data_IF_130068328519
#
_entry.id   IF_130068328519
#
_cell.length_a   1.000
_cell.length_b   1.000
_cell.length_c   1.000
_cell.angle_alpha   90.00
_cell.angle_beta   90.00
_cell.angle_gamma   90.00
#
_symmetry.space_group_name_H-M   'P 1'
#
loop_
_entity.id
_entity.type
_entity.pdbx_description
1 polymer ?
#
# COMPACT_ATOMS: atom_id res chain seq x y z
N UNK A 1 -7.15 -3.65 22.69
CA UNK A 1 -6.30 -3.22 22.33
C UNK A 1 -5.21 -2.44 23.54
N UNK A 2 -4.23 -3.24 23.37
CA UNK A 2 -2.98 -2.54 24.43
C UNK A 2 -2.50 -1.53 24.14
N UNK A 3 -3.20 -0.47 23.88
CA UNK A 3 -2.40 0.64 23.77
C UNK A 3 -1.15 0.82 25.03
N UNK A 4 -0.12 1.12 24.67
CA UNK A 4 0.89 1.51 25.42
C UNK A 4 0.42 3.21 26.16
N UNK A 5 0.29 3.06 27.29
CA UNK A 5 -0.37 4.69 28.32
C UNK A 5 0.88 5.36 28.33
N UNK A 6 1.25 5.93 27.24
CA UNK A 6 2.33 7.08 27.46
C UNK A 6 2.26 7.59 28.98
N UNK A 7 1.55 8.75 29.52
CA UNK A 7 1.26 9.22 30.32
C UNK A 7 2.05 8.21 31.71
N UNK A 8 1.93 7.10 31.73
CA UNK A 8 2.86 6.40 32.85
C UNK A 8 4.01 6.33 32.92
N UNK A 9 4.64 5.87 31.39
CA UNK A 9 5.39 5.77 30.90
C UNK A 9 6.24 7.46 31.33
N UNK A 10 5.92 8.19 30.80
CA UNK A 10 6.44 9.42 31.23
C UNK A 10 6.64 9.65 32.67
N UNK A 11 5.46 9.57 33.19
CA UNK A 11 5.45 9.63 34.75
C UNK A 11 7.11 9.03 35.35
N UNK A 12 6.98 7.32 34.50
CA UNK A 12 7.96 6.51 35.43
C UNK A 12 9.12 7.14 35.08
N UNK A 13 9.22 7.45 33.77
CA UNK A 13 11.12 8.15 33.49
C UNK A 13 11.09 9.35 33.97
N UNK A 14 10.08 10.31 34.35
CA UNK A 14 10.26 11.67 35.03
C UNK A 14 10.63 13.07 33.73
N UNK A 15 9.72 12.63 33.07
CA UNK A 15 9.45 13.14 31.66
C UNK A 15 8.05 13.66 31.44
N UNK A 16 7.30 13.97 32.58
CA UNK A 16 6.39 14.61 32.63
C UNK A 16 5.83 16.04 31.74
N UNK A 17 4.89 16.48 31.16
CA UNK A 17 4.85 17.65 30.36
C UNK A 17 5.35 17.47 29.02
N UNK A 18 6.44 16.50 28.53
CA UNK A 18 6.81 16.38 27.17
C UNK A 18 6.00 15.46 26.69
N UNK A 19 5.17 16.19 25.83
CA UNK A 19 4.43 15.52 24.75
C UNK A 19 5.74 14.66 23.84
N UNK A 20 6.77 13.68 24.16
CA UNK A 20 7.67 12.85 23.48
C UNK A 20 6.83 11.70 23.07
N UNK A 21 5.84 11.16 22.05
CA UNK A 21 5.14 10.32 21.28
C UNK A 21 6.81 8.96 21.09
N UNK A 22 7.51 8.55 21.98
CA UNK A 22 8.63 8.17 21.46
C UNK A 22 8.05 7.10 20.21
N UNK A 23 9.34 7.68 18.75
CA UNK A 23 8.94 6.85 17.57
C UNK A 23 9.32 5.47 17.62
N UNK A 24 8.24 4.91 17.35
CA UNK A 24 8.71 3.28 16.98
C UNK A 24 8.73 3.26 15.89
N UNK A 25 9.94 2.04 15.79
CA UNK A 25 10.85 1.26 14.87
C UNK A 25 10.63 0.17 14.40
N UNK A 26 9.83 -0.43 13.74
CA UNK A 26 10.16 -1.76 13.25
C UNK A 26 11.59 -2.44 12.45
N UNK A 27 12.45 -2.96 13.36
CA UNK A 27 13.45 -3.28 12.30
C UNK A 27 13.14 -3.98 11.71
N UNK A 28 12.48 -5.26 11.39
CA UNK A 28 11.90 -6.16 10.55
C UNK A 28 10.79 -6.31 10.67
N UNK A 29 10.17 -6.43 9.11
CA UNK A 29 8.31 -6.56 9.33
C UNK A 29 8.13 -7.84 8.11
N UNK A 30 6.90 -8.02 8.29
CA UNK A 30 6.50 -9.38 7.41
C UNK A 30 6.54 -10.49 7.67
N UNK A 31 6.22 -11.48 7.20
CA UNK A 31 5.89 -13.03 7.60
C UNK A 31 7.00 -13.76 6.57
N UNK A 32 7.56 -14.50 7.41
CA UNK A 32 8.95 -15.72 6.47
C UNK A 32 8.18 -15.64 5.52
N UNK A 33 6.82 -16.71 5.44
CA UNK A 33 6.19 -17.72 4.55
C UNK A 33 5.90 -16.98 2.92
N UNK A 34 5.78 -15.27 3.19
CA UNK A 34 5.33 -14.42 2.12
C UNK A 34 6.15 -13.32 2.04
N UNK A 35 7.89 -13.70 2.69
CA UNK A 35 8.82 -12.74 1.50
C UNK A 35 8.56 -12.65 0.16
N UNK A 36 8.88 -11.33 -0.25
CA UNK A 36 8.84 -11.14 -1.26
C UNK A 36 7.29 -11.15 -2.50
N UNK A 37 6.29 -11.35 -1.43
CA UNK A 37 5.13 -11.72 -2.05
C UNK A 37 4.29 -10.07 -2.04
N UNK A 38 4.02 -9.34 -2.92
CA UNK A 38 3.83 -8.33 -2.91
C UNK A 38 2.37 -7.78 -2.56
N UNK A 39 1.53 -8.69 -2.64
CA UNK A 39 0.29 -8.24 -2.45
C UNK A 39 -0.25 -8.60 -0.48
N UNK A 40 0.88 -9.46 -0.15
CA UNK A 40 1.29 -9.44 0.94
C UNK A 40 1.92 -8.51 1.90
N UNK A 41 2.51 -8.28 1.45
CA UNK A 41 3.38 -6.44 1.80
C UNK A 41 2.15 -5.34 2.03
N UNK A 42 1.67 -5.24 1.03
CA UNK A 42 0.96 -4.38 1.38
C UNK A 42 0.12 -4.05 2.56
N UNK A 43 -0.50 -5.54 2.84
CA UNK A 43 -0.91 -5.06 4.31
C UNK A 43 0.05 -4.54 5.56
N UNK A 44 1.57 -5.31 5.73
CA UNK A 44 2.06 -4.48 6.37
C UNK A 44 2.41 -2.98 6.46
N UNK A 45 2.64 -2.30 5.37
CA UNK A 45 3.17 -0.94 4.65
C UNK A 45 1.82 -0.63 4.82
N UNK A 46 0.41 -1.04 4.85
CA UNK A 46 -0.58 0.10 5.04
C UNK A 46 -0.60 0.32 6.69
N UNK A 47 -0.45 -0.76 7.62
CA UNK A 47 -0.28 -0.86 8.77
C UNK A 47 0.74 -0.04 9.24
N UNK A 48 2.36 0.16 9.03
CA UNK A 48 3.19 1.25 9.17
C UNK A 48 2.82 2.65 8.60
N UNK A 49 2.06 2.66 7.39
CA UNK A 49 1.52 4.18 7.18
C UNK A 49 0.22 4.97 8.21
N UNK A 50 -0.46 3.85 8.66
CA UNK A 50 -2.08 4.17 9.25
C UNK A 50 -1.34 4.25 11.02
N UNK A 51 -0.72 3.51 11.53
CA UNK A 51 -0.03 3.87 12.54
C UNK A 51 0.84 4.96 13.28
N UNK A 52 1.53 5.45 11.44
CA UNK A 52 2.45 6.73 11.55
C UNK A 52 3.38 5.84 12.74
N UNK A 53 4.33 4.98 12.86
CA UNK A 53 5.15 4.16 12.78
C UNK A 53 6.89 4.13 11.22
N UNK A 54 7.65 3.59 12.02
CA UNK A 54 8.94 3.63 11.40
C UNK A 54 9.13 2.10 10.84
N UNK A 55 9.08 1.25 10.10
CA UNK A 55 9.75 0.02 8.93
C UNK A 55 10.74 0.49 8.74
N UNK A 56 11.91 -0.67 8.97
CA UNK A 56 12.93 -0.37 8.46
C UNK A 56 13.48 -1.34 7.03
N UNK A 57 13.12 -2.71 7.26
CA UNK A 57 13.35 -3.96 6.62
C UNK A 57 12.31 -4.83 6.68
N UNK A 58 11.53 -5.13 5.10
CA UNK A 58 11.01 -6.03 5.22
C UNK A 58 11.68 -7.46 5.42
N UNK A 59 10.82 -8.53 6.01
CA UNK A 59 11.35 -9.71 6.08
C UNK A 59 12.13 -10.79 4.80
N UNK A 60 13.46 -11.45 5.00
CA UNK A 60 13.50 -11.51 4.06
C UNK A 60 13.94 -13.51 4.20
N UNK A 61 13.76 -14.15 2.85
CA UNK A 61 13.95 -15.34 3.16
C UNK A 61 15.14 -15.97 2.80
N UNK A 62 16.01 -15.44 1.66
CA UNK A 62 17.06 -15.23 1.52
C UNK A 62 18.47 -14.79 1.75
N UNK A 63 19.39 -14.70 1.99
CA UNK A 63 20.45 -13.91 1.56
C UNK A 63 21.06 -13.59 0.46
N UNK A 64 21.39 -12.34 -0.21
CA UNK A 64 22.06 -11.95 -0.98
C UNK A 64 21.32 -11.54 -2.29
N UNK A 65 19.63 -11.67 -2.20
CA UNK A 65 18.21 -10.96 -3.03
C UNK A 65 18.29 -10.03 -2.85
N UNK A 66 18.98 -9.30 -1.85
CA UNK A 66 18.23 -7.60 -1.25
C UNK A 66 16.65 -7.76 -0.76
N UNK A 67 16.59 -8.74 0.50
CA UNK A 67 15.34 -8.73 0.98
C UNK A 67 14.38 -9.07 0.06
N UNK A 68 14.43 -10.18 -0.27
CA UNK A 68 13.47 -10.93 -1.27
C UNK A 68 13.33 -9.98 -2.36
N UNK A 69 13.62 -9.03 -3.13
CA UNK A 69 13.42 -7.83 -3.84
C UNK A 69 13.92 -7.84 -5.05
N UNK A 70 14.96 -8.76 -5.16
CA UNK A 70 16.02 -8.91 -6.44
C UNK A 70 15.65 -10.28 -7.17
N UNK A 71 15.40 -10.54 -8.23
CA UNK A 71 15.40 -11.72 -8.63
C UNK A 71 17.33 -12.28 -8.94
N UNK A 72 17.64 -11.33 -9.61
CA UNK A 72 18.80 -11.50 -10.33
C UNK A 72 19.64 -10.31 -10.35
N UNK A 73 21.23 -10.02 -10.72
CA UNK A 73 21.50 -9.05 -11.24
C UNK A 73 20.67 -7.84 -11.95
N UNK A 74 20.20 -6.53 -11.15
CA UNK A 74 19.40 -5.14 -12.07
C UNK A 74 17.93 -6.32 -12.42
N UNK A 75 17.61 -7.26 -11.91
CA UNK A 75 16.49 -7.50 -12.08
C UNK A 75 15.26 -7.65 -10.51
N UNK A 76 14.62 -6.73 -10.67
CA UNK A 76 13.38 -7.06 -9.24
C UNK A 76 12.27 -8.32 -9.96
N UNK A 77 12.11 -8.41 -8.55
CA UNK A 77 10.38 -9.25 -8.39
C UNK A 77 9.03 -8.43 -8.13
N UNK A 78 8.28 -9.09 -8.04
CA UNK A 78 7.24 -8.31 -7.91
C UNK A 78 7.08 -7.44 -6.79
N UNK A 79 7.52 -8.16 -5.57
CA UNK A 79 7.49 -7.09 -4.51
C UNK A 79 8.88 -5.64 -4.83
N UNK A 80 9.65 -5.53 -5.43
CA UNK A 80 11.06 -4.47 -5.81
C UNK A 80 9.63 -3.49 -6.39
N UNK A 81 8.58 -4.17 -7.64
CA UNK A 81 7.77 -3.21 -8.19
C UNK A 81 6.61 -2.28 -6.65
N UNK A 82 6.66 -3.29 -5.87
CA UNK A 82 5.94 -2.84 -4.94
C UNK A 82 6.39 -1.37 -4.17
N UNK A 83 7.63 -1.88 -4.12
CA UNK A 83 8.37 -1.12 -3.34
C UNK A 83 9.17 0.52 -4.01
N UNK A 84 9.18 0.20 -5.08
CA UNK A 84 8.92 1.41 -6.29
C UNK A 84 7.86 2.07 -6.36
N UNK A 85 6.56 1.61 -6.71
CA UNK A 85 5.37 2.24 -6.36
C UNK A 85 5.10 3.15 -5.35
N UNK A 86 5.20 2.34 -3.96
CA UNK A 86 5.44 2.99 -2.86
C UNK A 86 5.79 4.19 -2.73
N UNK A 87 7.23 4.16 -3.02
CA UNK A 87 8.58 5.17 -3.03
C UNK A 87 8.27 6.29 -3.93
N UNK A 88 7.20 6.29 -5.23
CA UNK A 88 6.82 7.24 -5.85
C UNK A 88 5.60 7.98 -4.47
N UNK A 89 4.54 7.36 -4.50
CA UNK A 89 3.67 7.79 -3.80
C UNK A 89 4.38 9.09 -2.98
N UNK A 90 2.84 10.55 -2.79
CA UNK A 90 3.38 11.44 -2.52
C UNK A 90 2.09 11.78 -1.94
N UNK A 91 2.17 13.39 -1.39
CA UNK A 91 0.77 13.66 -1.18
C UNK A 91 0.61 13.70 0.34
N UNK A 92 -1.03 13.14 0.63
CA UNK A 92 -1.42 12.90 2.05
C UNK A 92 -2.31 11.81 1.85
N UNK A 93 -1.52 11.14 2.92
CA UNK A 93 -2.49 9.57 2.96
C UNK A 93 -4.04 10.15 3.47
N UNK A 94 -4.53 8.46 2.72
CA UNK A 94 -6.17 9.01 2.90
C UNK A 94 -6.65 7.68 3.93
N UNK A 95 -8.05 7.81 4.20
CA UNK A 95 -8.07 6.60 5.00
C UNK A 95 -8.97 5.38 4.00
N UNK A 96 -8.18 4.58 4.15
CA UNK A 96 -9.43 3.42 3.48
C UNK A 96 -9.44 2.38 4.29
N UNK A 97 -10.35 1.40 4.12
CA UNK A 97 -11.03 0.54 4.74
C UNK A 97 -11.60 -0.40 3.69
N UNK A 98 -11.42 -1.74 3.84
CA UNK A 98 -11.70 -3.36 3.37
C UNK A 98 -13.15 -3.69 3.77
N UNK A 99 -13.36 -4.36 2.73
CA UNK A 99 -14.42 -5.58 2.79
C UNK A 99 -14.20 -7.14 3.89
N UNK A 100 -13.06 -7.00 3.69
CA UNK A 100 -12.52 -8.37 4.61
C UNK A 100 -11.38 -7.62 5.80
N UNK A 101 -12.00 -8.38 7.07
CA UNK A 101 -11.13 -8.36 7.92
C UNK A 101 -9.83 -9.92 8.15
N UNK A 102 -8.96 -9.92 8.38
CA UNK A 102 -8.00 -10.93 8.32
C UNK A 102 -7.43 -11.20 6.90
N UNK A 103 -6.59 -11.83 6.28
CA UNK A 103 -6.40 -12.41 5.26
C UNK A 103 -6.51 -12.11 4.04
N UNK A 104 -7.24 -10.34 3.86
CA UNK A 104 -7.76 -10.51 2.56
C UNK A 104 -6.76 -9.08 2.10
N UNK A 105 -7.90 -8.22 1.36
CA UNK A 105 -7.82 -6.97 0.40
C UNK A 105 -7.23 -5.89 1.52
N UNK A 106 -6.10 -5.92 1.13
CA UNK A 106 -5.37 -4.73 2.14
C UNK A 106 -4.83 -3.09 1.09
N UNK A 107 -5.17 -1.92 1.46
CA UNK A 107 -4.61 -0.78 0.78
C UNK A 107 -4.22 0.42 1.36
N UNK A 108 -3.62 1.34 0.88
CA UNK A 108 -2.57 2.45 0.96
C UNK A 108 -3.18 3.27 0.03
N UNK A 109 -3.68 4.46 0.34
CA UNK A 109 -3.88 5.83 -0.61
C UNK A 109 -3.11 6.94 0.09
N UNK A 110 -3.16 7.56 -1.35
CA UNK A 110 -2.06 9.16 -0.92
C UNK A 110 -3.28 9.92 -2.28
N UNK A 111 -3.19 11.33 -1.61
CA UNK A 111 -3.55 12.54 -2.43
C UNK A 111 -2.42 13.16 -2.98
N UNK A 112 -1.85 13.69 -4.28
CA UNK A 112 -1.40 15.10 -4.10
C UNK A 112 -2.12 15.75 -5.07
N UNK A 113 -2.39 17.21 -4.16
CA UNK A 113 -3.12 18.38 -5.17
C UNK A 113 -2.47 18.62 -5.60
N UNK A 114 -0.79 18.95 -5.32
CA UNK A 114 -0.16 19.74 -6.14
C UNK A 114 0.21 18.88 -7.05
N UNK A 115 0.30 17.75 -7.53
CA UNK A 115 0.35 16.86 -9.04
C UNK A 115 -0.93 16.56 -9.59
N UNK A 116 -1.74 17.19 -8.71
CA UNK A 116 -3.18 16.25 -9.28
C UNK A 116 -3.56 14.48 -9.72
N UNK A 117 -3.10 14.02 -8.38
CA UNK A 117 -2.72 12.70 -8.81
C UNK A 117 -3.40 12.12 -7.44
N UNK A 118 -4.33 10.99 -7.67
CA UNK A 118 -4.63 10.29 -6.15
C UNK A 118 -3.69 8.96 -6.42
N UNK A 119 -2.64 8.08 -5.82
CA UNK A 119 -2.70 7.37 -5.74
C UNK A 119 -2.97 6.11 -4.75
N UNK A 120 -3.24 4.81 -5.03
CA UNK A 120 -3.89 3.93 -4.19
C UNK A 120 -2.99 1.87 -4.45
N UNK A 121 -2.29 2.25 -3.49
CA UNK A 121 -1.71 0.35 -3.67
C UNK A 121 -2.64 -0.19 -2.97
N UNK A 122 -2.94 -1.36 -3.13
CA UNK A 122 -4.04 -2.65 -3.22
C UNK A 122 -3.50 -3.42 -3.60
N UNK A 123 -3.81 -5.07 -2.49
CA UNK A 123 -2.83 -6.53 -2.94
C UNK A 123 -3.82 -7.07 -1.07
N UNK A 124 -3.25 -8.39 -1.79
CA UNK A 124 -3.44 -9.41 -0.73
C UNK A 124 -5.04 -10.59 -0.82
N UNK A 125 -5.62 -10.26 -2.30
CA UNK A 125 -6.77 -10.36 -2.00
C UNK A 125 -6.62 -11.67 -3.42
N UNK A 126 -7.53 -12.59 -3.97
CA UNK A 126 -7.26 -13.39 -5.13
C UNK A 126 -8.87 -12.79 -5.54
N UNK A 127 -9.37 -12.28 -6.99
CA UNK A 127 -10.56 -12.25 -6.87
C UNK A 127 -10.56 -10.59 -7.81
N UNK A 128 -11.80 -10.90 -7.99
CA UNK A 128 -12.47 -9.86 -8.58
C UNK A 128 -12.79 -8.56 -7.65
N UNK A 129 -11.54 -7.61 -7.81
CA UNK A 129 -12.32 -6.48 -6.68
C UNK A 129 -12.69 -5.32 -7.32
N UNK A 130 -13.37 -4.18 -6.31
CA UNK A 130 -13.45 -2.77 -6.67
C UNK A 130 -12.79 -2.14 -5.87
N UNK A 131 -12.48 -1.11 -6.44
CA UNK A 131 -12.15 -0.23 -5.74
C UNK A 131 -12.90 1.42 -5.80
N UNK A 132 -13.36 1.83 -4.73
CA UNK A 132 -14.25 3.00 -4.88
C UNK A 132 -13.64 4.16 -4.07
N UNK A 133 -13.51 5.31 -4.58
CA UNK A 133 -12.99 6.69 -4.20
C UNK A 133 -14.03 7.39 -3.61
N UNK A 134 -14.12 7.85 -2.39
CA UNK A 134 -15.30 8.31 -2.16
C UNK A 134 -14.67 10.29 -1.77
N UNK A 135 -15.61 10.60 -2.32
CA UNK A 135 -15.17 12.53 -1.95
C UNK A 135 -14.37 13.03 -3.02
N UNK A 136 -14.09 12.65 -4.24
CA UNK A 136 -13.51 12.93 -5.12
C UNK A 136 -13.81 14.30 -5.24
N UNK A 137 -14.90 14.67 -5.29
CA UNK A 137 -15.05 16.07 -5.90
C UNK A 137 -15.24 17.21 -4.84
N UNK A 138 -14.61 16.65 -3.39
CA UNK A 138 -14.19 17.24 -2.45
C UNK A 138 -12.98 17.90 -2.26
N UNK A 139 -12.15 17.68 -3.30
CA UNK A 139 -10.59 17.82 -3.24
C UNK A 139 -10.65 18.73 -4.28
N UNK A 140 -9.76 19.83 -4.03
CA UNK A 140 -9.31 20.95 -5.06
C UNK A 140 -8.97 20.72 -6.65
N UNK A 141 -8.28 19.33 -6.40
CA UNK A 141 -7.95 18.95 -8.09
C UNK A 141 -8.79 18.45 -8.58
N UNK A 142 -10.16 18.07 -7.99
CA UNK A 142 -11.38 16.87 -8.52
C UNK A 142 -12.82 18.13 -8.42
N UNK A 143 -12.65 19.01 -7.67
CA UNK A 143 -13.94 19.58 -7.44
C UNK A 143 -14.74 19.83 -8.86
N UNK A 144 -14.64 19.83 -9.99
CA UNK A 144 -15.61 19.80 -10.85
C UNK A 144 -15.48 18.68 -12.08
N UNK A 145 -14.73 17.85 -11.49
CA UNK A 145 -14.80 16.62 -12.51
C UNK A 145 -15.55 16.15 -12.45
N UNK A 146 -16.59 15.77 -13.94
CA UNK A 146 -17.61 14.84 -14.03
C UNK A 146 -17.01 13.22 -14.54
N UNK A 147 -15.15 13.37 -15.13
CA UNK A 147 -15.02 12.55 -15.44
C UNK A 147 -13.03 12.24 -14.80
N UNK A 148 -12.40 11.29 -14.53
CA UNK A 148 -11.14 10.84 -13.94
C UNK A 148 -10.85 10.10 -14.78
N UNK A 149 -9.18 10.21 -15.26
CA UNK A 149 -8.85 9.36 -16.04
C UNK A 149 -8.10 8.58 -14.68
N UNK A 150 -7.88 7.06 -15.06
CA UNK A 150 -7.75 5.97 -13.85
C UNK A 150 -6.49 5.11 -14.92
N UNK A 151 -5.84 4.98 -14.21
CA UNK A 151 -4.80 3.46 -15.04
C UNK A 151 -4.31 2.81 -13.50
N UNK A 152 -4.57 1.22 -13.86
CA UNK A 152 -4.23 0.27 -12.85
C UNK A 152 -3.52 -0.58 -13.59
N UNK A 153 -1.95 -0.54 -12.99
CA UNK A 153 -1.06 -1.28 -13.38
C UNK A 153 -1.16 -2.79 -12.39
N UNK A 154 -0.04 -3.50 -12.48
CA UNK A 154 -0.34 -4.66 -11.72
C UNK A 154 0.82 -5.80 -11.56
N UNK A 155 1.48 -5.87 -10.48
CA UNK A 155 2.45 -6.79 -10.36
C UNK A 155 2.22 -7.94 -9.64
N UNK A 156 2.86 -8.80 -9.82
CA UNK A 156 2.74 -9.93 -9.48
C UNK A 156 4.00 -11.36 -8.33
N UNK A 157 3.93 -12.42 -7.72
CA UNK A 157 4.67 -12.78 -7.32
C UNK A 157 5.05 -13.97 -8.42
N UNK A 158 6.58 -14.28 -8.75
CA UNK A 158 7.13 -15.06 -9.66
C UNK A 158 7.94 -15.79 -9.36
N UNK A 159 7.86 -16.20 -7.81
CA UNK A 159 8.51 -16.99 -6.86
C UNK A 159 9.92 -16.19 -6.41
N UNK A 160 10.46 -16.40 -5.50
CA UNK A 160 11.64 -15.89 -4.67
C UNK A 160 12.41 -15.50 -5.45
N UNK A 161 12.72 -15.71 -6.88
CA UNK A 161 13.94 -15.88 -7.74
C UNK A 161 13.51 -15.32 -9.30
N UNK A 162 11.67 -15.39 -8.73
CA UNK A 162 11.06 -15.08 -10.58
C UNK A 162 11.32 -13.60 -10.75
N UNK A 163 12.04 -12.96 -11.86
CA UNK A 163 12.17 -11.66 -12.44
C UNK A 163 10.56 -10.96 -12.39
N UNK A 164 10.72 -10.16 -12.34
CA UNK A 164 9.25 -9.38 -13.27
C UNK A 164 9.86 -8.29 -13.55
N UNK A 165 9.51 -8.33 -14.98
CA UNK A 165 10.46 -7.45 -16.14
C UNK A 165 9.38 -6.12 -16.22
N UNK A 166 8.63 -6.44 -16.14
CA UNK A 166 7.67 -5.15 -16.90
C UNK A 166 5.91 -5.56 -15.68
N UNK A 167 5.31 -4.51 -15.44
CA UNK A 167 3.87 -4.33 -14.92
C UNK A 167 2.82 -4.05 -15.77
N UNK A 168 1.88 -4.85 -16.17
CA UNK A 168 1.07 -4.59 -17.90
C UNK A 168 0.05 -3.75 -16.99
N UNK A 169 -0.45 -2.84 -18.02
CA UNK A 169 -1.85 -1.53 -17.38
C UNK A 169 -2.46 -2.44 -17.49
N UNK A 170 -3.46 -2.87 -16.91
CA UNK A 170 -4.75 -3.64 -16.81
C UNK A 170 -5.87 -3.71 -16.73
N UNK A 171 -6.51 -1.92 -16.60
CA UNK A 171 -7.20 -1.09 -16.87
C UNK A 171 -6.54 0.59 -17.44
N UNK A 172 -6.52 1.16 -18.13
CA UNK A 172 -6.94 2.38 -18.37
C UNK A 172 -8.22 2.80 -18.95
N UNK A 173 -8.58 4.26 -18.54
CA UNK A 173 -9.23 4.95 -19.09
C UNK A 173 -10.28 5.97 -18.37
N UNK A 174 -10.77 6.50 -18.85
CA UNK A 174 -11.87 8.02 -18.13
C UNK A 174 -13.18 7.47 -17.53
N UNK A 175 -13.24 7.00 -16.41
CA UNK A 175 -14.94 6.67 -15.54
C UNK A 175 -15.31 8.03 -15.42
N UNK A 176 -16.19 8.00 -15.19
CA UNK A 176 -17.43 8.84 -14.91
C UNK A 176 -17.60 9.31 -13.16
N UNK A 177 -18.13 10.30 -12.70
CA UNK A 177 -17.88 10.89 -11.11
C UNK A 177 -19.36 10.62 -11.09
N UNK A 178 -19.46 10.06 -10.30
CA UNK A 178 -21.22 9.71 -9.81
C UNK A 178 -21.48 11.04 -9.32
N UNK A 179 -23.14 10.97 -9.25
CA UNK A 179 -23.96 11.98 -8.18
C UNK A 179 -23.64 12.21 -7.31
N UNK A 180 -23.12 11.24 -6.50
CA UNK A 180 -22.25 11.60 -5.05
C UNK A 180 -21.01 12.23 -5.04
N UNK A 181 -20.73 12.30 -5.94
CA UNK A 181 -19.08 12.66 -6.38
C UNK A 181 -18.19 11.52 -5.68
N UNK A 182 -18.39 10.21 -6.20
CA UNK A 182 -17.62 8.94 -6.12
C UNK A 182 -17.13 8.43 -7.22
N UNK A 183 -16.12 7.83 -7.58
CA UNK A 183 -16.01 6.31 -8.58
C UNK A 183 -15.73 5.33 -7.93
N UNK A 184 -16.52 4.57 -9.06
CA UNK A 184 -15.97 2.85 -8.87
C UNK A 184 -15.14 2.54 -9.50
N UNK A 185 -14.26 2.21 -9.84
CA UNK A 185 -13.13 1.24 -10.69
C UNK A 185 -13.35 -0.40 -10.58
N UNK A 186 -14.12 -1.25 -11.41
CA UNK A 186 -14.01 -2.51 -11.27
C UNK A 186 -12.69 -3.08 -12.02
N UNK A 187 -11.93 -4.14 -11.15
CA UNK A 187 -10.76 -4.62 -11.96
C UNK A 187 -10.99 -6.06 -11.60
N UNK A 188 -11.34 -6.48 -12.63
CA UNK A 188 -11.45 -8.35 -12.85
C UNK A 188 -10.43 -8.87 -12.46
N UNK A 189 -10.20 -10.16 -12.08
CA UNK A 189 -9.98 -11.04 -11.38
C UNK A 189 -8.36 -11.30 -12.60
N UNK A 190 -7.49 -11.11 -12.66
CA UNK A 190 -6.54 -11.22 -13.77
C UNK A 190 -5.52 -12.52 -13.55
N UNK A 191 -4.74 -13.01 -14.71
CA UNK A 191 -4.34 -13.76 -14.66
C UNK A 191 -3.34 -14.74 -13.85
N UNK A 192 -2.94 -13.71 -12.85
CA UNK A 192 -2.06 -13.73 -11.62
C UNK A 192 -2.90 -14.20 -10.41
N UNK A 193 -3.96 -14.83 -10.41
CA UNK A 193 -4.58 -15.17 -9.13
C UNK A 193 -3.83 -15.95 -8.19
N UNK A 194 -2.36 -16.65 -8.41
CA UNK A 194 -1.85 -17.27 -7.75
C UNK A 194 -0.55 -16.52 -7.27
N UNK A 195 -0.72 -15.38 -6.99
CA UNK A 195 0.24 -13.87 -6.30
C UNK A 195 -0.49 -13.73 -4.91
N UNK A 196 -0.05 -14.88 -4.12
CA UNK A 196 -1.04 -15.13 -3.02
C UNK A 196 -0.53 -13.71 -1.96
#
# INVERSE_FOLDING_TARGET
NNKIDWTKYNEANGTEGIPVMPQICFNEYGEMDFCGVPGRLVNWISRIEDEKVTGCLPFWHQANNLNDLAAGANEGNGAWWLYKWYGEMSGVTQPVSTSTNYDGLYGLSTMDEAKKISTTLFGGFDGDTEVQLNNVTSTDTFANASVVHVEVQETMFAGFHGAVTETPVILEGAIPVNDDGSITVHIPNTLFANAY
#
